data_IF_856692658871
#
_entry.id   IF_856692658871
#
_cell.length_a   1.000
_cell.length_b   1.000
_cell.length_c   1.000
_cell.angle_alpha   90.00
_cell.angle_beta   90.00
_cell.angle_gamma   90.00
#
_symmetry.space_group_name_H-M   'P 1'
#
loop_
_entity.id
_entity.type
_entity.pdbx_description
1 polymer ?
#
# COMPACT_ATOMS: atom_id res chain seq x y z
N UNK A 1 -1.26 18.16 -16.88
CA UNK A 1 -1.25 16.74 -16.28
C UNK A 1 -1.46 16.17 -17.10
N UNK A 2 -0.46 15.87 -18.62
CA UNK A 2 -0.81 15.06 -19.29
C UNK A 2 0.84 13.86 -19.15
N UNK A 3 1.79 14.76 -19.15
CA UNK A 3 2.93 13.77 -19.30
C UNK A 3 2.98 11.98 -18.79
N UNK A 4 2.86 12.57 -17.22
CA UNK A 4 2.94 11.11 -16.13
C UNK A 4 1.76 10.19 -16.85
N UNK A 5 0.94 10.84 -17.47
CA UNK A 5 -0.59 9.87 -17.41
C UNK A 5 -0.33 8.81 -19.15
N UNK A 6 0.76 9.48 -20.27
CA UNK A 6 1.07 9.05 -21.35
C UNK A 6 1.76 8.41 -21.21
N UNK A 7 2.90 8.70 -20.22
CA UNK A 7 4.11 8.39 -19.82
C UNK A 7 3.74 6.41 -19.45
N UNK A 8 2.90 6.69 -18.20
CA UNK A 8 2.42 5.28 -17.50
C UNK A 8 1.26 4.62 -18.51
N UNK A 9 0.25 4.80 -19.73
CA UNK A 9 -0.04 4.19 -20.91
C UNK A 9 0.71 3.62 -21.78
N UNK A 10 2.00 4.18 -21.55
CA UNK A 10 3.42 3.67 -22.84
C UNK A 10 3.94 2.41 -22.22
N UNK A 11 3.82 2.65 -21.12
CA UNK A 11 5.03 1.35 -20.15
C UNK A 11 3.38 0.67 -19.46
N UNK A 12 2.41 0.61 -19.94
CA UNK A 12 1.36 -0.30 -19.22
C UNK A 12 2.01 0.10 -17.55
N UNK A 13 2.14 1.01 -17.05
CA UNK A 13 2.23 1.64 -15.87
C UNK A 13 1.02 1.28 -15.09
N UNK A 14 0.27 0.65 -14.52
CA UNK A 14 -1.10 0.62 -14.06
C UNK A 14 -0.51 0.20 -12.72
N UNK A 15 -1.13 1.19 -11.69
CA UNK A 15 -0.96 0.69 -9.89
C UNK A 15 -0.72 2.19 -9.36
N UNK A 16 -1.04 1.91 -7.72
CA UNK A 16 -0.40 2.78 -7.05
C UNK A 16 0.28 1.84 -6.14
N UNK A 17 1.20 1.99 -5.54
CA UNK A 17 1.79 1.45 -4.57
C UNK A 17 1.50 1.77 -3.12
N UNK A 18 1.95 1.32 -2.42
CA UNK A 18 1.00 1.58 -0.82
C UNK A 18 2.75 0.77 0.12
N UNK A 19 3.40 1.42 0.68
CA UNK A 19 4.56 1.54 1.48
C UNK A 19 3.94 2.15 2.95
N UNK A 20 4.14 1.04 3.73
CA UNK A 20 3.78 1.41 5.18
C UNK A 20 5.25 1.77 6.26
N UNK A 21 5.90 2.47 6.55
CA UNK A 21 7.47 2.57 7.47
C UNK A 21 6.53 2.64 8.90
N UNK A 22 7.10 1.56 9.66
CA UNK A 22 6.87 1.45 10.82
C UNK A 22 8.27 1.70 11.59
N UNK A 23 8.32 2.57 12.49
CA UNK A 23 9.48 3.19 13.00
C UNK A 23 9.65 2.38 14.30
N UNK A 24 10.56 1.00 14.34
CA UNK A 24 10.49 0.05 15.32
C UNK A 24 11.89 0.29 15.99
N UNK A 25 12.61 0.55 17.15
CA UNK A 25 13.46 0.79 17.73
C UNK A 25 14.43 1.75 17.64
N UNK A 26 13.75 3.28 16.63
CA UNK A 26 14.27 4.24 15.99
C UNK A 26 14.96 3.76 14.59
N UNK A 27 14.56 2.62 14.02
CA UNK A 27 14.77 2.33 13.07
C UNK A 27 13.69 2.53 11.92
N UNK A 28 13.85 2.49 10.83
CA UNK A 28 12.57 2.41 9.90
C UNK A 28 12.60 1.25 9.60
N UNK A 29 11.26 0.83 9.10
CA UNK A 29 11.24 -0.71 8.43
C UNK A 29 9.76 -0.55 7.38
N UNK A 30 10.62 -0.19 6.54
CA UNK A 30 9.90 0.23 5.43
C UNK A 30 9.36 -1.24 4.80
N UNK A 31 8.35 -1.47 4.06
CA UNK A 31 7.41 -2.57 3.43
C UNK A 31 6.39 -2.42 2.75
N UNK A 32 6.56 -2.86 1.26
CA UNK A 32 5.35 -2.56 0.50
C UNK A 32 4.44 -3.16 0.60
N UNK A 33 3.27 -3.36 0.36
CA UNK A 33 1.91 -4.01 0.25
C UNK A 33 1.11 -3.50 -1.17
N UNK A 34 1.72 -5.27 -1.57
CA UNK A 34 0.54 -5.04 -2.82
C UNK A 34 -0.46 -5.98 -2.46
N UNK A 35 -0.32 -6.62 -1.54
CA UNK A 35 -1.94 -7.21 -1.41
C UNK A 35 -2.54 -6.31 -1.37
N UNK A 36 -2.88 -5.32 -0.60
CA UNK A 36 -4.10 -4.29 -0.52
C UNK A 36 -4.68 -3.51 -1.45
N UNK A 37 -3.99 -3.75 -2.59
CA UNK A 37 -4.93 -3.79 -4.66
C UNK A 37 -5.94 -4.91 -4.37
N UNK A 38 -5.38 -5.73 -3.94
CA UNK A 38 -6.59 -6.81 -4.52
C UNK A 38 -7.90 -6.71 -3.38
N UNK A 39 -7.59 -6.25 -2.56
CA UNK A 39 -8.76 -6.00 -1.82
C UNK A 39 -9.84 -4.61 -2.07
N UNK A 40 -9.13 -3.52 -2.76
CA UNK A 40 -9.75 -2.15 -2.92
C UNK A 40 -11.54 -2.30 -3.75
N UNK A 41 -11.78 -3.67 -3.97
CA UNK A 41 -13.33 -4.08 -4.34
C UNK A 41 -13.95 -4.15 -3.22
N UNK A 42 -13.86 -4.40 -1.96
CA UNK A 42 -14.37 -5.14 -1.15
C UNK A 42 -14.33 -3.81 0.21
N UNK A 43 -14.93 -3.15 0.22
CA UNK A 43 -14.35 -1.99 1.44
C UNK A 43 -14.09 -2.52 2.54
N UNK A 44 -14.80 -3.55 3.06
CA UNK A 44 -14.55 -4.51 4.29
C UNK A 44 -13.27 -5.07 4.88
N UNK A 45 -13.29 -5.95 3.64
CA UNK A 45 -11.94 -6.79 3.19
C UNK A 45 -10.76 -5.79 3.59
N UNK A 46 -10.24 -4.44 2.78
CA UNK A 46 -9.69 -3.95 2.28
C UNK A 46 -9.38 -2.96 3.92
N UNK A 47 -10.64 -2.67 4.46
CA UNK A 47 -10.07 -1.87 6.06
C UNK A 47 -9.74 -3.01 7.30
N UNK A 48 -10.41 -4.28 7.12
CA UNK A 48 -10.02 -5.06 8.24
C UNK A 48 -8.46 -5.31 8.40
N UNK A 49 -8.18 -5.73 6.75
CA UNK A 49 -6.51 -5.92 6.14
C UNK A 49 -5.45 -5.06 6.65
N UNK A 50 -6.03 -3.83 6.47
CA UNK A 50 -5.16 -2.78 6.60
C UNK A 50 -5.03 -2.65 8.04
N UNK A 51 -6.19 -2.52 9.09
CA UNK A 51 -6.31 -2.28 10.59
C UNK A 51 -5.08 -4.00 10.69
N UNK A 52 -5.61 -4.72 10.49
CA UNK A 52 -4.98 -5.89 11.04
C UNK A 52 -3.53 -6.07 10.63
N UNK A 53 -2.99 -5.19 9.84
CA UNK A 53 -1.36 -5.11 9.57
C UNK A 53 -0.92 -4.38 10.28
N UNK A 54 -1.49 -3.19 10.19
CA UNK A 54 -1.27 -1.77 11.39
C UNK A 54 -1.35 -2.17 12.84
N UNK A 55 -2.38 -3.30 13.53
CA UNK A 55 -1.97 -3.58 14.89
C UNK A 55 -1.28 -4.67 14.74
N UNK A 56 -0.99 -6.01 13.99
CA UNK A 56 0.18 -6.25 14.08
C UNK A 56 1.66 -5.70 14.80
N UNK A 57 2.09 -4.44 13.44
CA UNK A 57 3.10 -3.66 13.44
C UNK A 57 3.30 -2.48 15.20
N UNK A 58 2.24 -2.39 15.73
CA UNK A 58 1.95 -1.86 16.90
C UNK A 58 1.73 -2.52 17.44
N UNK A 59 1.73 -4.03 18.05
CA UNK A 59 1.70 -5.02 18.53
C UNK A 59 0.16 -4.97 19.53
N UNK A 60 -0.96 -5.09 18.82
CA UNK A 60 -1.92 -4.71 19.41
C UNK A 60 -3.13 -5.74 18.91
#
# INVERSE_FOLDING_TARGET
>A
MSENKDLARKFQASGSSLFINAIINGKDNITEDTKVWRLVSDKAQFKNYLKDKIDNLLGR
#
